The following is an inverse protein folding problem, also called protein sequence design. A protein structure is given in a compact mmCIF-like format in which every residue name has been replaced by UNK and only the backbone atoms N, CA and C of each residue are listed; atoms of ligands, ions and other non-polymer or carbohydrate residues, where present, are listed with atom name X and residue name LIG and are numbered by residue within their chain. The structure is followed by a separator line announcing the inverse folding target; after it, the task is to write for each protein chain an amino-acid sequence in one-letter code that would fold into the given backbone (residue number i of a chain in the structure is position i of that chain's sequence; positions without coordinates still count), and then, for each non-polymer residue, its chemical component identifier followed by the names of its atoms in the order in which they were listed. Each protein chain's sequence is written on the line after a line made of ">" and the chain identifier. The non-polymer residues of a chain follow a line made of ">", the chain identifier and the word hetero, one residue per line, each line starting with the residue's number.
data_IF_251639116009
#
_entry.id   IF_251639116009
#
_cell.length_a   1.000
_cell.length_b   1.000
_cell.length_c   1.000
_cell.angle_alpha   90.00
_cell.angle_beta   90.00
_cell.angle_gamma   90.00
#
_symmetry.space_group_name_H-M   'P 1'
#
loop_
_entity.id
_entity.type
_entity.pdbx_description
1 polymer ?
#
# COMPACT_ATOMS: atom_id res chain seq x y z
N UNK A 1 -3.01 -7.78 5.57
CA UNK A 1 -2.55 -6.46 5.13
C UNK A 1 -3.05 -7.07 3.59
N UNK A 2 -3.20 -8.37 3.17
CA UNK A 2 -3.92 -8.10 1.79
C UNK A 2 -4.92 -7.62 1.72
N UNK A 3 -6.08 -7.75 2.46
CA UNK A 3 -7.58 -6.97 2.65
C UNK A 3 -7.52 -5.64 2.17
N UNK A 4 -6.61 -4.86 3.17
CA UNK A 4 -6.63 -3.51 3.16
C UNK A 4 -6.32 -3.04 2.14
N UNK A 5 -5.34 -3.74 1.20
CA UNK A 5 -4.90 -3.55 -0.14
C UNK A 5 -5.71 -3.26 -1.16
N UNK A 6 -6.57 -4.49 -1.37
CA UNK A 6 -7.52 -4.28 -1.68
C UNK A 6 -8.36 -3.39 -1.49
N UNK A 7 -8.77 -2.99 -0.79
CA UNK A 7 -9.99 -1.42 -0.51
C UNK A 7 -8.39 -0.28 -1.02
N UNK A 8 -7.78 -0.17 -1.49
CA UNK A 8 -7.17 0.60 -1.42
C UNK A 8 -7.66 1.20 -2.89
N UNK A 9 -7.81 2.18 -3.47
CA UNK A 9 -8.47 3.10 -4.61
C UNK A 9 -7.36 2.88 -5.62
N UNK A 10 -6.24 1.98 -5.93
CA UNK A 10 -5.23 1.62 -6.84
C UNK A 10 -5.72 0.25 -7.51
N UNK A 11 -4.94 0.72 -8.65
CA UNK A 11 -5.16 -0.68 -9.75
C UNK A 11 -3.06 -1.06 -9.91
N UNK A 12 -3.14 -2.91 -10.14
CA UNK A 12 -2.11 -3.00 -10.52
C UNK A 12 -1.13 -2.25 -11.23
N UNK A 13 -1.47 -1.32 -12.41
CA UNK A 13 -0.59 -0.47 -13.14
C UNK A 13 -0.23 0.80 -12.51
N UNK A 14 -0.87 0.65 -11.65
CA UNK A 14 -0.38 2.49 -10.77
C UNK A 14 0.89 2.24 -10.23
N UNK A 15 1.95 2.91 -10.25
CA UNK A 15 2.82 3.45 -8.92
C UNK A 15 2.96 3.28 -7.75
N UNK A 16 3.79 2.68 -7.81
CA UNK A 16 4.39 2.46 -5.71
C UNK A 16 4.11 3.79 -5.07
N UNK A 17 4.28 5.00 -5.96
CA UNK A 17 4.14 6.37 -5.37
C UNK A 17 2.62 6.62 -4.98
N UNK A 18 1.87 6.26 -6.01
CA UNK A 18 0.29 6.12 -5.77
C UNK A 18 -0.32 5.54 -4.48
N UNK A 19 0.10 3.98 -4.57
CA UNK A 19 -0.15 3.03 -3.56
C UNK A 19 -0.05 3.87 -2.02
N UNK A 20 1.24 4.37 -1.90
CA UNK A 20 1.80 4.99 -0.96
C UNK A 20 0.66 6.22 -0.31
N UNK A 21 0.35 7.19 -1.48
CA UNK A 21 -0.77 8.29 -1.54
C UNK A 21 -2.09 7.58 -0.80
N UNK A 22 -2.40 6.81 -1.63
CA UNK A 22 -3.83 6.22 -1.32
C UNK A 22 -3.58 5.52 0.24
N UNK A 23 -2.70 4.60 1.10
CA UNK A 23 -1.95 4.10 1.42
C UNK A 23 -1.93 5.35 3.37
N UNK A 24 -1.32 6.14 3.12
CA UNK A 24 -1.16 7.56 3.33
C UNK A 24 -2.77 7.99 4.07
N UNK A 25 -3.77 8.17 2.87
CA UNK A 25 -4.93 8.79 3.21
C UNK A 25 -5.97 7.64 3.83
N UNK A 26 -5.76 6.41 3.45
CA UNK A 26 -6.60 5.73 4.56
C UNK A 26 -6.06 5.96 5.99
N UNK A 27 -5.27 6.34 6.28
CA UNK A 27 -4.98 6.66 7.75
C UNK A 27 -5.31 7.64 8.61
N UNK A 28 -6.26 7.69 9.02
CA UNK A 28 -6.75 8.99 10.15
C UNK A 28 -5.47 9.74 10.34
N UNK A 29 -5.72 11.01 10.74
CA UNK A 29 -5.06 12.42 10.70
C UNK A 29 -4.23 12.38 11.90
N UNK A 30 -4.62 11.54 13.08
CA UNK A 30 -4.34 11.63 14.15
C UNK A 30 -3.14 10.46 14.01
N UNK A 31 -3.10 9.19 13.53
CA UNK A 31 -2.24 8.15 13.36
C UNK A 31 -0.97 9.04 12.33
N UNK A 32 -1.25 9.60 11.50
CA UNK A 32 0.02 10.37 10.44
C UNK A 32 0.34 11.61 11.24
N UNK A 33 0.17 12.12 11.79
CA UNK A 33 0.48 13.05 13.08
C UNK A 33 1.71 12.44 13.98
N UNK A 34 0.92 11.58 15.00
CA UNK A 34 1.65 10.71 15.79
C UNK A 34 3.23 10.36 16.29
N UNK A 35 4.13 10.73 16.37
CA UNK A 35 5.25 10.65 15.98
C UNK A 35 5.73 9.07 16.53
N UNK A 36 5.52 8.58 17.65
CA UNK A 36 5.43 7.56 18.73
C UNK A 36 5.08 6.23 17.46
N UNK A 37 4.13 6.57 16.38
CA UNK A 37 3.87 5.42 14.95
C UNK A 37 4.67 5.38 14.48
N UNK A 38 5.87 6.52 14.39
CA UNK A 38 6.47 5.98 12.85
C UNK A 38 6.75 4.83 12.09
N UNK A 39 7.18 4.00 13.69
CA UNK A 39 7.74 2.74 12.74
C UNK A 39 6.56 1.79 12.34
N UNK A 40 5.52 2.43 13.18
CA UNK A 40 4.12 0.94 12.63
C UNK A 40 3.60 1.94 11.18
N UNK A 41 3.52 3.08 11.13
CA UNK A 41 3.53 3.91 9.67
C UNK A 41 4.41 2.97 8.70
N UNK A 42 5.61 2.68 9.13
CA UNK A 42 7.04 2.26 7.97
C UNK A 42 6.40 0.94 7.38
N UNK A 43 5.94 0.26 8.62
CA UNK A 43 5.56 -1.22 8.54
C UNK A 43 4.44 -1.11 7.97
N UNK A 44 4.03 -0.26 8.09
CA UNK A 44 2.45 -0.86 7.24
C UNK A 44 2.52 0.18 5.75
N UNK A 45 3.07 0.70 5.38
CA UNK A 45 3.46 1.12 4.11
C UNK A 45 4.40 0.42 3.16
N UNK A 46 5.58 -0.57 3.81
CA UNK A 46 6.12 -1.73 3.50
C UNK A 46 5.05 -2.39 3.43
N UNK A 47 4.44 -2.92 3.44
CA UNK A 47 3.26 -4.17 3.70
C UNK A 47 2.77 -3.98 2.21
N UNK A 48 1.85 -2.62 2.35
CA UNK A 48 1.37 -2.42 1.23
C UNK A 48 1.97 -1.95 -0.23
N UNK A 49 2.82 -2.14 -0.39
CA UNK A 49 4.23 -2.00 -1.54
C UNK A 49 4.48 -3.61 -1.95
N UNK A 50 4.73 -4.53 -1.08
CA UNK A 50 4.72 -6.05 -0.70
C UNK A 50 3.07 -6.93 -1.93
N UNK A 51 2.37 -5.97 -1.02
CA UNK A 51 1.28 -6.34 -1.80
C UNK A 51 0.72 -5.74 -3.15
N UNK A 52 1.37 -4.89 -3.44
CA UNK A 52 0.93 -4.24 -4.81
C UNK A 52 2.16 -5.23 -5.74
N UNK A 53 3.33 -5.30 -5.33
CA UNK A 53 4.20 -6.04 -5.94
C UNK A 53 4.28 -7.07 -6.02
N UNK A 54 3.01 -8.19 -5.40
CA UNK A 54 3.19 -9.52 -5.27
C UNK A 54 1.73 -9.90 -6.60
N UNK A 55 1.04 -8.44 -6.49
CA UNK A 55 -0.21 -8.29 -7.27
C UNK A 55 -0.04 -8.05 -8.83
N UNK A 56 1.09 -7.02 -9.16
CA UNK A 56 2.12 -6.92 -10.29
C UNK A 56 2.31 -8.21 -10.79
N UNK A 57 3.20 -9.19 -10.03
CA UNK A 57 3.64 -10.42 -10.54
C UNK A 57 2.68 -11.11 -10.80
N UNK A 58 1.72 -11.33 -10.01
CA UNK A 58 1.14 -11.93 -10.55
C UNK A 58 -0.31 -11.81 -12.33
N UNK A 59 -0.23 -10.68 -12.06
CA UNK A 59 -0.63 -10.35 -13.47
C UNK A 59 0.34 -10.48 -14.59
N UNK A 60 1.87 -10.52 -14.70
CA UNK A 60 2.94 -10.53 -15.23
C UNK A 60 3.32 -11.92 -15.90
N UNK A 61 2.56 -12.65 -14.92
CA UNK A 61 2.27 -14.25 -15.25
C UNK A 61 1.55 -14.96 -15.52
N UNK A 62 -0.01 -14.19 -16.04
CA UNK A 62 -1.01 -14.08 -16.92
C UNK A 62 -0.76 -13.53 -18.34
N UNK A 63 0.34 -12.80 -18.51
CA UNK A 63 0.58 -12.56 -19.85
C UNK A 63 0.99 -13.01 -20.41
N UNK A 64 1.48 -13.90 -20.04
CA UNK A 64 3.00 -14.86 -20.96
C UNK A 64 1.94 -16.59 -21.28
#
# INVERSE_FOLDING_TARGET
>A
MRAIYSDLPVTVLDTERAVLRAAVKRLPAWVRRDPCRRLLRRKFYREMLRCHAQAQRGVSLTLH
#
